data_IF_365213232076
#
_entry.id   IF_365213232076
#
_cell.length_a   1.000
_cell.length_b   1.000
_cell.length_c   1.000
_cell.angle_alpha   90.00
_cell.angle_beta   90.00
_cell.angle_gamma   90.00
#
_symmetry.space_group_name_H-M   'P 1'
#
loop_
_entity.id
_entity.type
_entity.pdbx_description
1 polymer ?
#
# COMPACT_ATOMS: atom_id res chain seq x y z
N UNK A 1 11.95 4.97 -17.73
CA UNK A 1 10.67 5.21 -16.94
C UNK A 1 10.02 4.83 -17.93
N UNK A 2 9.01 3.16 -17.84
CA UNK A 2 7.82 2.85 -18.35
C UNK A 2 6.82 3.67 -18.40
N UNK A 3 6.21 4.40 -19.04
CA UNK A 3 5.14 5.18 -19.38
C UNK A 3 3.71 4.46 -18.36
N UNK A 4 3.23 3.42 -18.61
CA UNK A 4 2.50 2.47 -17.87
C UNK A 4 2.63 2.24 -16.37
N UNK A 5 3.91 1.90 -15.93
CA UNK A 5 3.65 2.21 -14.54
C UNK A 5 3.86 3.15 -13.88
N UNK A 6 4.12 4.23 -13.84
CA UNK A 6 4.30 5.68 -13.49
C UNK A 6 2.63 6.36 -13.09
N UNK A 7 1.82 5.81 -14.31
CA UNK A 7 0.47 5.77 -14.50
C UNK A 7 -0.15 4.92 -13.60
N UNK A 8 0.28 3.75 -13.44
CA UNK A 8 -0.57 2.66 -12.55
C UNK A 8 -0.57 3.05 -11.42
N UNK A 9 0.81 3.65 -10.94
CA UNK A 9 1.10 4.34 -9.18
C UNK A 9 0.59 5.41 -8.96
N UNK A 10 0.32 5.82 -9.96
CA UNK A 10 -0.37 7.86 -9.36
C UNK A 10 -2.09 6.93 -9.40
N UNK A 11 -2.44 6.20 -9.42
CA UNK A 11 -3.82 5.76 -9.96
C UNK A 11 -3.94 4.86 -8.79
N UNK A 12 -2.93 3.96 -7.79
CA UNK A 12 -2.76 3.93 -6.81
C UNK A 12 -2.72 4.79 -5.67
N UNK A 13 -2.37 5.58 -5.44
CA UNK A 13 -1.86 6.61 -4.46
C UNK A 13 -3.14 7.39 -4.23
N UNK A 14 -3.92 7.54 -5.47
CA UNK A 14 -5.52 7.55 -5.70
C UNK A 14 -6.31 6.83 -4.79
N UNK A 15 -6.02 5.82 -5.13
CA UNK A 15 -6.99 4.75 -4.94
C UNK A 15 -6.97 4.60 -3.32
N UNK A 16 -5.31 4.81 -2.66
CA UNK A 16 -5.30 4.93 -1.17
C UNK A 16 -6.05 6.11 -0.27
N UNK A 17 -5.71 6.63 -0.82
CA UNK A 17 -6.16 8.43 -0.61
C UNK A 17 -7.52 8.77 -0.21
N UNK A 18 -8.33 8.68 -1.72
CA UNK A 18 -9.90 8.61 -1.72
C UNK A 18 -10.73 8.38 -1.07
N UNK A 19 -10.76 7.15 0.07
CA UNK A 19 -11.44 7.16 1.26
C UNK A 19 -10.88 6.83 2.25
N UNK A 20 -9.41 7.12 2.22
CA UNK A 20 -9.02 6.26 3.22
C UNK A 20 -9.16 4.88 3.08
N UNK A 21 -9.02 4.40 2.19
CA UNK A 21 -9.64 2.62 1.89
C UNK A 21 -8.88 1.99 3.47
N UNK A 22 -7.14 1.84 3.43
CA UNK A 22 -7.04 1.66 4.89
C UNK A 22 -7.22 1.59 5.90
N UNK A 23 -8.52 2.47 6.27
CA UNK A 23 -8.43 2.27 7.35
C UNK A 23 -9.65 1.08 7.83
N UNK A 24 -9.96 0.55 6.34
CA UNK A 24 -11.18 -0.36 6.44
C UNK A 24 -10.87 -1.99 7.10
N UNK A 25 -9.17 -1.76 7.31
CA UNK A 25 -8.30 -2.68 7.15
C UNK A 25 -8.17 -3.01 8.76
N UNK A 26 -8.18 -1.88 9.40
CA UNK A 26 -7.49 -2.01 11.11
C UNK A 26 -5.91 -1.63 10.96
N UNK A 27 -5.03 -1.43 11.65
CA UNK A 27 -4.01 -0.76 12.57
C UNK A 27 -3.52 -2.06 12.87
N UNK A 28 -2.55 -2.75 11.75
CA UNK A 28 -1.37 -3.63 11.73
C UNK A 28 -0.34 -3.40 12.79
N UNK A 29 -0.43 -4.76 13.49
CA UNK A 29 0.67 -4.85 15.00
C UNK A 29 1.73 -5.47 14.77
N UNK A 30 2.21 -5.79 13.55
CA UNK A 30 3.02 -6.36 12.95
C UNK A 30 3.57 -5.82 11.86
N UNK A 31 4.86 -6.46 11.19
CA UNK A 31 5.01 -6.64 9.25
C UNK A 31 3.96 -7.68 8.48
N UNK A 32 3.98 -9.05 9.36
CA UNK A 32 2.61 -9.86 8.64
C UNK A 32 1.23 -9.02 8.70
N UNK A 33 0.82 -8.57 9.66
CA UNK A 33 -0.12 -8.08 9.13
C UNK A 33 -0.38 -6.82 8.13
N UNK A 34 1.06 -6.03 8.36
CA UNK A 34 1.07 -4.93 7.44
C UNK A 34 0.73 -5.27 6.15
N UNK A 35 1.71 -6.74 5.74
CA UNK A 35 1.52 -7.07 4.51
C UNK A 35 0.38 -7.93 4.02
N UNK A 36 -0.43 -8.29 4.76
CA UNK A 36 -1.89 -8.96 4.53
C UNK A 36 -2.61 -7.73 4.38
N UNK A 37 -2.53 -6.25 5.09
CA UNK A 37 -3.55 -5.44 4.60
C UNK A 37 -2.78 -4.84 3.50
N UNK A 38 -1.96 -5.21 2.78
CA UNK A 38 -1.14 -4.59 1.39
C UNK A 38 -1.62 -5.52 0.93
N UNK A 39 -1.80 -6.60 0.56
CA UNK A 39 -2.16 -7.87 -0.41
C UNK A 39 -3.88 -7.29 -0.66
N UNK A 40 -4.84 -7.35 0.78
CA UNK A 40 -6.35 -7.00 0.44
C UNK A 40 -6.41 -5.69 -0.47
N UNK A 41 -5.68 -4.78 -0.41
CA UNK A 41 -5.62 -4.06 -0.76
C UNK A 41 -5.41 -3.81 -2.12
N UNK A 42 -3.97 -4.48 -2.38
CA UNK A 42 -3.68 -4.31 -3.90
C UNK A 42 -4.55 -5.36 -4.42
N UNK A 43 -5.81 -6.67 -3.83
CA UNK A 43 -6.77 -7.34 -4.43
C UNK A 43 -7.98 -5.91 -4.72
N UNK A 44 -8.33 -5.04 -4.11
CA UNK A 44 -9.51 -4.33 -4.18
C UNK A 44 -9.32 -3.54 -5.56
N UNK A 45 -8.23 -2.60 -5.35
CA UNK A 45 -7.86 -2.15 -6.94
C UNK A 45 -7.61 -2.88 -7.88
N UNK A 46 -7.24 -3.69 -7.62
CA UNK A 46 -7.43 -4.94 -8.84
C UNK A 46 -8.69 -5.17 -9.42
N UNK A 47 -9.44 -5.16 -8.75
CA UNK A 47 -11.18 -6.06 -9.11
C UNK A 47 -11.90 -4.70 -9.06
N UNK A 48 -11.60 -2.98 -8.55
CA UNK A 48 -12.62 -1.73 -8.68
C UNK A 48 -11.95 -1.57 -10.29
N UNK A 49 -10.34 -1.40 -10.30
CA UNK A 49 -9.97 -0.90 -11.76
C UNK A 49 -9.89 -2.16 -12.87
N UNK A 50 -10.42 -3.21 -12.66
CA UNK A 50 -10.26 -4.47 -14.13
C UNK A 50 -9.48 -5.12 -14.35
N UNK A 51 -8.34 -4.80 -13.02
CA UNK A 51 -6.91 -5.91 -13.60
C UNK A 51 -6.64 -7.05 -12.97
N UNK A 52 -5.92 -7.47 -14.03
CA UNK A 52 -5.66 -9.28 -13.59
C UNK A 52 -4.63 -9.34 -12.48
N UNK A 53 -5.00 -10.80 -12.20
CA UNK A 53 -3.92 -11.25 -11.11
C UNK A 53 -2.70 -11.09 -11.49
N UNK A 54 -2.29 -11.56 -13.38
CA UNK A 54 -1.03 -10.96 -13.38
C UNK A 54 -0.45 -9.56 -13.30
N UNK A 55 -1.46 -8.61 -13.59
CA UNK A 55 -1.25 -7.31 -13.45
C UNK A 55 -0.43 -7.14 -11.86
N UNK A 56 -1.46 -7.84 -10.86
CA UNK A 56 -0.58 -7.62 -9.36
C UNK A 56 0.28 -8.26 -8.85
N UNK A 57 0.69 -9.58 -9.56
CA UNK A 57 2.07 -9.98 -9.86
C UNK A 57 3.25 -9.07 -10.36
N UNK A 58 3.08 -8.48 -11.37
CA UNK A 58 4.00 -7.70 -12.28
C UNK A 58 4.05 -6.09 -11.72
N UNK A 59 2.71 -5.35 -11.27
CA UNK A 59 2.77 -4.15 -11.00
C UNK A 59 2.89 -3.76 -9.43
N UNK A 60 2.60 -4.51 -8.63
CA UNK A 60 3.07 -4.18 -7.19
C UNK A 60 4.43 -5.09 -6.47
N UNK A 61 5.57 -4.47 -7.30
CA UNK A 61 6.49 -4.62 -6.68
C UNK A 61 7.33 -3.46 -6.11
N UNK A 62 7.90 -3.69 -4.99
CA UNK A 62 8.79 -3.00 -4.69
C UNK A 62 8.22 -1.18 -3.87
N UNK A 63 8.07 -0.51 -5.41
CA UNK A 63 7.83 0.95 -5.18
C UNK A 63 6.45 1.28 -4.68
N UNK A 64 5.40 0.16 -5.23
CA UNK A 64 3.71 -0.07 -4.39
C UNK A 64 3.67 0.17 -3.23
N UNK A 65 4.50 -1.05 -2.49
CA UNK A 65 4.57 -1.17 -1.05
C UNK A 65 5.41 0.00 -0.29
N UNK A 66 6.40 0.67 -0.72
CA UNK A 66 7.29 1.58 -0.61
C UNK A 66 6.03 3.04 -0.42
N UNK A 67 5.39 2.80 -1.33
CA UNK A 67 4.27 3.92 -1.37
C UNK A 67 3.40 3.77 -0.63
N UNK A 68 2.94 2.72 -0.42
CA UNK A 68 1.86 2.41 0.89
C UNK A 68 2.58 2.41 2.22
N UNK A 69 3.44 1.76 2.55
CA UNK A 69 4.16 2.01 3.76
C UNK A 69 4.40 3.52 3.80
N UNK A 70 4.63 4.66 3.49
CA UNK A 70 4.88 5.88 3.38
C UNK A 70 3.59 6.11 3.66
N UNK A 71 2.44 6.11 3.28
CA UNK A 71 1.29 6.76 3.44
C UNK A 71 0.69 6.16 4.90
N UNK A 72 0.87 5.20 5.12
CA UNK A 72 0.95 4.60 6.23
C UNK A 72 1.42 4.83 7.55
N UNK A 73 2.54 5.01 7.66
CA UNK A 73 3.51 5.88 8.30
C UNK A 73 3.06 7.14 8.71
N UNK A 74 2.61 7.86 7.62
CA UNK A 74 2.47 9.14 8.04
C UNK A 74 1.04 9.08 8.21
N UNK A 75 0.59 8.27 8.33
CA UNK A 75 -1.07 8.07 9.25
C UNK A 75 -0.90 7.95 10.94
N UNK A 76 -0.10 7.11 11.14
CA UNK A 76 0.58 6.56 12.59
C UNK A 76 0.84 7.81 12.82
N UNK A 77 1.98 8.57 12.68
CA UNK A 77 2.52 9.57 12.66
C UNK A 77 1.55 10.79 13.36
N UNK A 78 0.37 11.22 12.42
CA UNK A 78 -0.56 12.21 12.47
C UNK A 78 -1.43 11.82 13.53
N UNK A 79 -1.91 10.42 13.97
CA UNK A 79 -2.86 9.69 14.57
C UNK A 79 -2.06 9.80 15.90
N UNK A 80 -0.89 9.81 16.47
CA UNK A 80 -0.30 9.65 17.57
C UNK A 80 0.00 8.35 18.22
N UNK A 81 0.57 7.40 17.07
CA UNK A 81 0.45 6.12 17.51
C UNK A 81 2.04 5.71 17.77
N UNK A 82 2.47 5.49 18.61
CA UNK A 82 4.16 5.99 19.39
C UNK A 82 4.91 4.44 19.29
N UNK A 83 3.78 3.44 18.49
CA UNK A 83 4.09 2.01 18.74
C UNK A 83 4.75 1.47 17.65
N UNK A 84 4.60 1.51 16.68
CA UNK A 84 5.77 1.55 15.27
C UNK A 84 7.09 2.11 15.01
N UNK A 85 8.17 1.44 14.98
CA UNK A 85 8.91 1.79 14.47
C UNK A 85 9.75 0.91 12.89
N UNK A 86 9.43 1.72 12.13
CA UNK A 86 10.46 1.63 11.07
C UNK A 86 10.90 0.81 10.99
N UNK A 87 11.82 -0.03 11.10
CA UNK A 87 13.14 -1.04 11.59
C UNK A 87 13.74 -1.02 10.38
N UNK A 88 14.52 -0.12 10.42
CA UNK A 88 15.58 0.53 9.73
C UNK A 88 16.17 -0.67 8.36
N UNK A 89 15.57 -0.95 7.19
CA UNK A 89 15.76 -2.26 6.54
C UNK A 89 17.04 -3.26 6.71
N UNK A 90 16.78 -4.02 6.68
CA UNK A 90 18.38 -5.07 6.47
C UNK A 90 19.05 -4.94 4.90
N UNK A 91 20.21 -5.46 5.23
CA UNK A 91 20.82 -4.69 4.39
C UNK A 91 20.84 -5.13 2.92
#
# INVERSE_FOLDING_TARGET
MNLNYDKLLEKWIDFLVEEDQYLGYGIPDNEDDLMDIYDGLAEDFCKQYGYSEETLEFAFHGQWYDSFADEYFRLLEKGGWKGFKKEASMP
#
